data_IF_844126681273
#
_entry.id   IF_844126681273
#
_cell.length_a   1.000
_cell.length_b   1.000
_cell.length_c   1.000
_cell.angle_alpha   90.00
_cell.angle_beta   90.00
_cell.angle_gamma   90.00
#
_symmetry.space_group_name_H-M   'P 1'
#
loop_
_entity.id
_entity.type
_entity.pdbx_description
1 polymer ?
#
# COMPACT_ATOMS: atom_id res chain seq x y z
N UNK A 1 4.45 -9.47 -11.04
CA UNK A 1 2.69 -8.60 -11.22
C UNK A 1 1.81 -9.64 -10.79
N UNK A 2 0.44 -8.84 -10.27
CA UNK A 2 -0.56 -9.40 -10.25
C UNK A 2 -1.83 -8.76 -10.19
N UNK A 3 -2.83 -9.06 -11.53
CA UNK A 3 -3.98 -8.31 -12.11
C UNK A 3 -4.47 -8.20 -10.27
N UNK A 4 -4.68 -7.18 -10.05
CA UNK A 4 -6.07 -6.41 -9.03
C UNK A 4 -6.61 -5.31 -9.57
N UNK A 5 -8.05 -5.16 -8.85
CA UNK A 5 -9.00 -4.29 -9.20
C UNK A 5 -9.16 -3.07 -8.11
N UNK A 6 -8.55 -2.36 -7.92
CA UNK A 6 -8.55 -1.00 -7.68
C UNK A 6 -9.37 0.02 -7.18
N UNK A 7 -9.87 0.36 -6.08
CA UNK A 7 -11.01 1.60 -5.73
C UNK A 7 -10.18 2.59 -4.79
N UNK A 8 -10.41 3.76 -5.38
CA UNK A 8 -10.15 4.86 -5.13
C UNK A 8 -11.39 5.64 -4.20
N UNK A 9 -11.67 5.48 -2.93
CA UNK A 9 -13.13 6.10 -2.17
C UNK A 9 -12.29 6.96 -0.96
N UNK A 10 -13.03 7.99 -0.73
CA UNK A 10 -13.28 8.92 0.90
C UNK A 10 -11.59 8.82 1.31
N UNK A 11 -11.30 8.72 1.86
CA UNK A 11 -9.26 8.62 2.41
C UNK A 11 -8.55 7.83 1.91
N UNK A 12 -9.26 6.82 1.58
CA UNK A 12 -8.57 5.89 1.10
C UNK A 12 -8.42 4.35 -0.10
N UNK A 13 -7.19 4.34 -0.77
CA UNK A 13 -6.86 3.17 -1.82
C UNK A 13 -7.15 1.67 -1.69
N UNK A 14 -8.32 1.43 -2.02
CA UNK A 14 -8.77 -0.43 -1.73
C UNK A 14 -7.88 -0.88 -2.56
N UNK A 15 -7.11 -2.29 -3.02
CA UNK A 15 -7.33 -2.93 -3.58
C UNK A 15 -8.12 -4.61 -3.43
N UNK A 16 -8.46 -4.84 -4.95
CA UNK A 16 -9.29 -6.43 -4.53
C UNK A 16 -8.66 -7.30 -5.46
N UNK A 17 -9.29 -8.65 -5.28
CA UNK A 17 -8.59 -9.79 -6.06
C UNK A 17 -9.20 -9.63 -7.92
N UNK A 18 -10.37 -8.82 -7.60
CA UNK A 18 -10.90 -8.90 -8.70
C UNK A 18 -12.37 -8.16 -8.47
N UNK A 19 -13.14 -7.88 -9.77
CA UNK A 19 -14.31 -6.54 -9.84
C UNK A 19 -15.54 -6.69 -8.33
N UNK A 20 -15.05 -8.27 -8.22
CA UNK A 20 -16.67 -8.33 -7.59
C UNK A 20 -16.31 -9.13 -6.10
N UNK A 21 -14.96 -8.50 -5.56
CA UNK A 21 -13.99 -9.09 -4.57
C UNK A 21 -15.03 -8.44 -3.53
N UNK A 22 -15.79 -8.97 -2.61
CA UNK A 22 -15.89 -8.80 -1.28
C UNK A 22 -15.35 -7.75 -0.03
N UNK A 23 -13.99 -8.63 -0.44
CA UNK A 23 -12.66 -8.37 0.41
C UNK A 23 -11.40 -7.88 0.28
N UNK A 24 -11.24 -6.78 0.59
CA UNK A 24 -9.89 -5.76 0.10
C UNK A 24 -8.49 -6.40 0.62
N UNK A 25 -7.51 -7.10 -0.43
CA UNK A 25 -6.65 -7.44 -0.66
C UNK A 25 -5.04 -6.69 0.48
N UNK A 26 -4.99 -6.91 1.37
CA UNK A 26 -4.53 -6.22 2.36
C UNK A 26 -5.20 -5.12 3.30
N UNK A 27 -4.29 -4.33 3.74
CA UNK A 27 -5.00 -3.02 4.68
C UNK A 27 -5.30 -2.32 3.51
N UNK A 28 -6.30 -0.98 3.56
CA UNK A 28 -6.29 0.24 2.29
C UNK A 28 -5.44 1.07 2.63
N UNK A 29 -5.06 1.87 1.47
CA UNK A 29 -3.65 2.37 1.63
C UNK A 29 -4.42 4.21 2.26
N UNK A 30 -4.08 4.80 3.42
CA UNK A 30 -4.51 6.10 3.38
C UNK A 30 -3.96 7.01 2.47
N UNK A 31 -4.52 7.72 1.64
CA UNK A 31 -4.60 8.75 1.02
C UNK A 31 -3.46 9.92 1.25
N UNK A 32 -4.17 10.11 2.63
CA UNK A 32 -3.60 11.48 2.88
C UNK A 32 -2.00 12.14 3.26
N UNK A 33 -1.38 10.50 3.47
CA UNK A 33 -0.01 10.65 3.67
C UNK A 33 1.12 9.91 2.37
N UNK A 34 -0.13 9.67 1.45
CA UNK A 34 0.70 8.62 -0.15
C UNK A 34 1.14 9.34 -0.89
N UNK A 35 2.31 9.44 -2.16
CA UNK A 35 2.56 10.37 -3.08
C UNK A 35 2.15 9.18 -3.81
N UNK A 36 1.54 9.93 -5.06
CA UNK A 36 1.49 9.30 -6.23
C UNK A 36 2.38 10.02 -7.80
N UNK A 37 3.28 9.08 -8.59
CA UNK A 37 3.46 9.52 -9.87
C UNK A 37 4.08 8.80 -10.81
N UNK A 38 3.95 8.70 -12.04
CA UNK A 38 3.97 8.24 -13.21
C UNK A 38 6.34 7.80 -12.27
N UNK A 39 6.08 6.84 -13.11
CA UNK A 39 7.86 6.51 -13.36
C UNK A 39 8.24 6.25 -14.67
N UNK A 40 9.18 7.11 -15.08
CA UNK A 40 9.67 6.74 -16.40
C UNK A 40 11.04 5.96 -16.19
N UNK A 41 11.41 5.56 -17.05
CA UNK A 41 12.83 4.83 -17.35
C UNK A 41 14.09 6.18 -16.96
N UNK A 42 13.80 6.98 -17.33
CA UNK A 42 14.87 8.42 -16.98
C UNK A 42 14.97 8.68 -15.74
N UNK A 43 13.78 8.58 -14.86
CA UNK A 43 13.43 9.49 -13.63
C UNK A 43 13.86 8.64 -12.38
N UNK A 44 14.63 7.72 -12.83
CA UNK A 44 14.75 6.61 -11.41
C UNK A 44 16.45 6.95 -11.59
N UNK A 45 17.19 7.80 -10.55
CA UNK A 45 18.43 7.97 -10.29
C UNK A 45 18.89 6.59 -9.39
N UNK A 46 18.29 5.11 -9.28
CA UNK A 46 18.36 4.84 -8.07
C UNK A 46 18.64 3.31 -8.05
N UNK A 47 18.36 2.80 -9.22
CA UNK A 47 18.93 1.17 -9.81
C UNK A 47 18.13 1.01 -10.69
N UNK A 48 19.38 0.14 -11.65
CA UNK A 48 19.40 -0.55 -12.78
C UNK A 48 18.45 -1.85 -12.27
N UNK A 49 18.19 -2.21 -11.28
CA UNK A 49 16.74 -3.69 -10.90
C UNK A 49 15.48 -3.11 -11.31
N UNK A 50 15.26 -1.40 -11.19
CA UNK A 50 13.91 -1.42 -11.22
C UNK A 50 13.83 -0.95 -12.30
N UNK A 51 14.78 -0.44 -13.48
CA UNK A 51 15.01 -0.65 -15.04
C UNK A 51 14.01 -2.08 -15.60
N UNK A 52 14.66 -3.05 -14.93
CA UNK A 52 14.25 -4.30 -15.16
C UNK A 52 12.96 -4.69 -14.75
N UNK A 53 12.79 -4.55 -13.88
CA UNK A 53 10.92 -4.39 -13.43
C UNK A 53 10.03 -3.47 -14.34
N UNK A 54 10.27 -2.61 -15.28
CA UNK A 54 10.09 -2.03 -16.25
C UNK A 54 9.68 -2.65 -17.76
N UNK A 55 11.15 -3.62 -17.59
CA UNK A 55 11.00 -4.78 -18.90
C UNK A 55 10.54 -5.78 -18.72
N UNK A 56 9.79 -5.57 -17.76
CA UNK A 56 8.90 -7.25 -17.64
C UNK A 56 7.66 -6.67 -16.77
N UNK A 57 6.87 -5.69 -17.75
CA UNK A 57 5.46 -5.90 -17.88
C UNK A 57 4.30 -6.67 -17.98
N UNK A 58 3.19 -6.70 -17.44
CA UNK A 58 2.23 -7.88 -18.13
C UNK A 58 2.00 -7.13 -19.56
N UNK A 59 1.94 -7.92 -20.05
CA UNK A 59 1.22 -8.09 -21.78
C UNK A 59 -0.30 -6.86 -21.46
N UNK A 60 -0.13 -6.41 -22.36
CA UNK A 60 -0.60 -4.81 -22.85
C UNK A 60 -0.81 -4.10 -21.81
N UNK A 61 0.24 -3.85 -20.48
CA UNK A 61 0.44 -2.76 -19.65
C UNK A 61 1.66 -2.05 -20.46
N UNK A 62 1.64 -1.01 -20.37
CA UNK A 62 2.95 -0.27 -20.81
C UNK A 62 4.02 1.20 -19.79
N UNK A 63 2.96 1.45 -18.88
CA UNK A 63 2.77 2.55 -17.70
C UNK A 63 3.00 1.90 -16.51
N UNK A 64 3.80 2.92 -15.73
CA UNK A 64 3.65 2.40 -14.37
C UNK A 64 3.19 3.38 -13.62
N UNK A 65 2.93 3.71 -12.86
CA UNK A 65 2.61 4.65 -11.49
C UNK A 65 3.28 3.70 -10.17
N UNK A 66 3.50 4.84 -9.54
CA UNK A 66 3.95 3.77 -8.16
C UNK A 66 2.92 4.73 -6.81
N UNK A 67 2.77 4.01 -6.16
CA UNK A 67 1.64 5.07 -4.68
C UNK A 67 2.84 4.43 -3.53
N UNK A 68 3.84 5.37 -2.50
CA UNK A 68 4.25 5.77 -1.75
C UNK A 68 3.45 6.08 -1.05
N UNK A 69 3.84 5.27 0.57
CA UNK A 69 3.53 5.82 2.25
C UNK A 69 4.79 5.68 2.82
N UNK A 70 4.85 6.43 4.20
CA UNK A 70 5.80 6.06 4.82
C UNK A 70 6.13 4.94 5.37
N UNK A 71 5.12 3.74 4.83
CA UNK A 71 5.18 2.20 5.42
C UNK A 71 6.24 1.65 4.12
N UNK A 72 5.38 2.12 3.30
CA UNK A 72 5.32 0.81 1.93
C UNK A 72 5.15 1.79 0.50
N UNK A 73 6.28 1.33 -0.72
CA UNK A 73 5.97 1.87 -1.86
C UNK A 73 5.33 0.54 -2.72
N UNK A 74 4.19 0.79 -3.71
CA UNK A 74 3.40 0.01 -4.41
C UNK A 74 3.63 0.47 -5.88
N UNK A 75 3.79 -0.74 -6.56
CA UNK A 75 3.82 -0.59 -8.31
C UNK A 75 2.79 -0.76 -9.07
N UNK A 76 1.83 0.10 -9.55
CA UNK A 76 0.73 -0.43 -10.60
C UNK A 76 1.17 -0.51 -11.95
N UNK A 77 1.12 -1.21 -12.83
CA UNK A 77 1.31 -1.32 -13.93
C UNK A 77 -0.30 -1.10 -14.74
N UNK A 78 -0.21 -0.52 -15.83
CA UNK A 78 -1.54 0.28 -16.14
C UNK A 78 -1.73 -0.18 -18.00
N UNK A 79 -2.49 -0.15 -18.42
CA UNK A 79 -2.45 -0.08 -19.85
C UNK A 79 -2.39 1.24 -20.77
N UNK A 80 -2.13 2.34 -20.16
CA UNK A 80 -2.13 3.35 -21.03
C UNK A 80 -1.44 4.58 -20.11
N UNK A 81 -0.83 5.65 -20.51
CA UNK A 81 -0.05 6.24 -20.23
C UNK A 81 -1.40 7.52 -18.87
N UNK A 82 -2.56 7.65 -20.26
CA UNK A 82 -3.56 8.47 -19.86
C UNK A 82 -4.18 7.62 -18.43
N UNK A 83 -4.30 6.67 -18.52
CA UNK A 83 -4.77 5.70 -17.19
C UNK A 83 -4.01 5.84 -16.15
N UNK A 84 -2.66 5.82 -16.38
CA UNK A 84 -1.84 6.38 -15.24
C UNK A 84 -1.92 7.99 -14.60
N UNK A 85 -1.91 8.58 -15.20
CA UNK A 85 -2.01 10.13 -15.78
C UNK A 85 -3.66 10.32 -14.22
N UNK A 86 -4.65 9.67 -14.72
CA UNK A 86 -6.40 9.68 -14.33
C UNK A 86 -5.78 9.28 -12.94
N UNK A 87 -4.74 8.19 -12.53
CA UNK A 87 -5.31 7.77 -11.58
C UNK A 87 -3.93 8.34 -10.01
N UNK A 88 -3.01 9.05 -10.74
CA UNK A 88 -2.20 9.75 -9.79
C UNK A 88 -2.85 10.76 -9.91
N UNK A 89 -3.60 11.62 -10.98
CA UNK A 89 -3.95 13.09 -10.45
C UNK A 89 -5.36 12.66 -9.58
N UNK A 90 -6.15 11.38 -9.31
CA UNK A 90 -7.21 11.26 -9.05
C UNK A 90 -6.39 11.03 -7.50
N UNK A 91 -5.74 10.26 -6.88
CA UNK A 91 -4.93 9.85 -5.84
C UNK A 91 -4.40 11.34 -5.44
N UNK A 92 -3.84 12.59 -5.98
CA UNK A 92 -3.37 13.85 -5.19
C UNK A 92 -4.56 14.47 -5.42
N UNK A 93 -5.40 14.45 -6.03
CA UNK A 93 -6.47 14.98 -5.42
C UNK A 93 -7.18 14.67 -4.16
N UNK A 94 -7.35 13.20 -4.14
CA UNK A 94 -7.98 12.73 -2.90
C UNK A 94 -7.49 13.19 -1.94
N UNK A 95 -5.67 13.35 -2.06
CA UNK A 95 -5.05 13.73 -0.88
C UNK A 95 -5.44 14.97 -0.15
N UNK A 96 -5.66 16.17 -1.31
CA UNK A 96 -5.62 17.39 -0.90
C UNK A 96 -7.12 17.35 0.20
N UNK A 97 -7.82 16.86 -0.98
CA UNK A 97 -9.23 16.55 -0.33
C UNK A 97 -9.69 15.83 1.24
N UNK A 98 -8.78 14.82 1.58
CA UNK A 98 -8.69 14.23 2.66
C UNK A 98 -8.18 15.16 3.32
N UNK A 99 -7.26 16.01 3.09
CA UNK A 99 -6.36 16.80 4.41
C UNK A 99 -6.99 18.05 4.89
N UNK A 100 -7.99 18.59 3.84
CA UNK A 100 -8.60 19.63 4.27
C UNK A 100 -10.01 19.23 4.95
N UNK A 101 -10.73 18.16 4.66
CA UNK A 101 -11.39 17.41 5.84
C UNK A 101 -11.32 17.58 7.19
N UNK A 102 -9.76 16.37 6.91
CA UNK A 102 -9.11 16.64 8.49
C UNK A 102 -8.54 17.72 9.12
N UNK A 103 -8.46 18.39 8.34
CA UNK A 103 -8.12 20.16 9.24
C UNK A 103 -9.65 20.68 9.21
N UNK A 104 -11.02 20.23 8.91
CA UNK A 104 -12.40 20.79 9.37
C UNK A 104 -12.43 21.53 8.41
N UNK A 105 -11.68 22.20 7.59
CA UNK A 105 -11.72 23.01 6.26
C UNK A 105 -12.97 22.66 5.49
N UNK A 106 -13.50 21.28 5.62
CA UNK A 106 -14.37 20.74 4.26
C UNK A 106 -16.21 21.39 4.59
N UNK A 107 -16.34 22.30 5.49
CA UNK A 107 -17.51 23.49 5.17
C UNK A 107 -18.69 23.36 4.41
N UNK A 108 -17.59 23.74 2.99
CA UNK A 108 -18.16 24.46 1.99
C UNK A 108 -17.84 22.97 0.76
N UNK A 109 -17.88 22.09 1.05
CA UNK A 109 -17.43 20.84 0.06
C UNK A 109 -18.17 19.88 0.55
N UNK A 110 -19.53 19.39 -0.33
CA UNK A 110 -20.54 18.67 -0.38
C UNK A 110 -19.95 16.94 -0.88
N UNK A 111 -19.30 16.36 0.35
CA UNK A 111 -19.13 14.41 0.38
C UNK A 111 -20.54 14.03 0.54
N UNK A 112 -20.66 12.73 0.24
CA UNK A 112 -21.77 12.26 0.59
C UNK A 112 -21.41 11.10 1.70
N UNK A 113 -21.97 11.41 3.03
CA UNK A 113 -22.24 11.22 3.82
C UNK A 113 -22.11 9.87 4.27
N UNK A 114 -22.29 9.12 3.24
CA UNK A 114 -22.35 7.48 2.93
C UNK A 114 -20.56 6.86 2.90
N UNK A 115 -19.45 8.16 2.89
CA UNK A 115 -17.81 7.57 2.73
C UNK A 115 -17.33 8.04 4.17
N UNK A 116 -18.05 7.99 5.32
CA UNK A 116 -17.99 8.14 6.13
C UNK A 116 -17.77 6.67 7.01
N UNK A 117 -18.53 6.02 6.66
CA UNK A 117 -18.87 4.45 6.88
C UNK A 117 -18.05 3.78 6.05
N UNK A 118 -17.24 4.31 5.08
CA UNK A 118 -16.24 3.14 4.25
C UNK A 118 -15.11 3.72 4.81
N UNK A 119 -14.46 4.84 5.47
CA UNK A 119 -13.34 5.64 6.02
C UNK A 119 -13.52 4.57 7.27
N UNK A 120 -14.41 4.26 7.88
CA UNK A 120 -14.67 3.89 9.31
C UNK A 120 -14.09 2.53 9.16
N UNK A 121 -14.97 1.99 8.34
CA UNK A 121 -14.05 -0.09 8.09
C UNK A 121 -12.87 0.35 7.46
N UNK A 122 -12.59 0.95 6.60
CA UNK A 122 -11.09 0.98 6.17
C UNK A 122 -10.45 1.12 7.65
N UNK A 123 -10.30 2.02 8.48
CA UNK A 123 -9.78 2.09 9.73
C UNK A 123 -9.67 0.84 10.78
N UNK A 124 -10.94 0.71 10.99
CA UNK A 124 -10.54 -0.47 11.60
C UNK A 124 -10.25 -2.38 10.90
N UNK A 125 -10.23 -2.08 9.65
CA UNK A 125 -9.73 -2.95 9.28
C UNK A 125 -7.87 -2.91 9.23
N UNK A 126 -7.16 -1.76 8.72
CA UNK A 126 -5.93 -1.16 8.94
C UNK A 126 -5.90 -1.93 10.57
N UNK A 127 -6.43 -1.12 11.78
CA UNK A 127 -6.13 -1.16 13.29
C UNK A 127 -5.86 -2.91 13.43
N UNK A 128 -7.13 -3.89 12.53
CA UNK A 128 -6.86 -5.20 12.80
C UNK A 128 -5.55 -5.73 11.86
N UNK A 129 -5.03 -5.65 11.04
CA UNK A 129 -4.15 -5.61 10.64
C UNK A 129 -2.47 -5.86 11.10
N UNK A 130 -2.82 -4.48 11.45
CA UNK A 130 -1.37 -4.16 12.36
C UNK A 130 -1.69 -5.16 13.73
N UNK A 131 -2.83 -5.25 14.44
CA UNK A 131 -2.63 -6.17 15.55
C UNK A 131 -2.29 -7.64 15.32
N UNK A 132 -2.78 -7.79 14.21
CA UNK A 132 -2.35 -9.28 13.78
C UNK A 132 -0.57 -9.07 13.49
N UNK A 133 -0.50 -8.28 12.83
CA UNK A 133 1.46 -8.04 12.28
C UNK A 133 2.43 -7.84 13.76
N UNK A 134 1.32 -7.01 14.50
CA UNK A 134 2.35 -6.88 16.18
C UNK A 134 2.53 -8.21 16.84
N UNK A 135 1.12 -9.11 17.20
CA UNK A 135 1.17 -9.97 17.38
C UNK A 135 2.15 -11.47 16.77
N UNK A 136 2.39 -11.73 15.88
CA UNK A 136 3.11 -12.44 14.65
C UNK A 136 4.47 -11.71 15.45
N UNK A 137 4.95 -10.21 15.10
CA UNK A 137 6.00 -10.18 15.24
C UNK A 137 6.45 -10.24 16.57
N UNK A 138 5.42 -10.41 17.70
CA UNK A 138 5.84 -10.51 19.68
C UNK A 138 5.82 -12.06 19.36
N UNK A 139 5.39 -13.08 18.69
CA UNK A 139 5.60 -14.23 18.50
C UNK A 139 6.97 -14.72 18.09
N UNK A 140 7.14 -14.19 16.36
CA UNK A 140 8.71 -14.25 16.21
C UNK A 140 9.72 -13.82 17.01
N UNK A 141 9.99 -12.91 17.85
CA UNK A 141 10.92 -12.26 18.89
C UNK A 141 10.97 -13.25 19.83
N UNK A 142 9.55 -13.62 20.68
CA UNK A 142 9.71 -14.78 21.58
C UNK A 142 10.46 -16.52 21.01
N UNK A 143 10.21 -16.71 19.97
CA UNK A 143 10.81 -17.56 19.31
C UNK A 143 12.33 -17.87 19.40
N UNK A 144 12.69 -16.71 18.78
CA UNK A 144 14.18 -16.20 18.50
C UNK A 144 15.20 -16.29 19.78
N UNK A 145 14.43 -15.36 20.75
CA UNK A 145 14.82 -15.72 22.44
C UNK A 145 15.00 -17.10 22.80
N UNK A 146 13.95 -17.75 22.51
CA UNK A 146 14.14 -19.31 23.22
C UNK A 146 14.82 -19.97 22.11
N UNK A 147 15.30 -19.74 20.73
CA UNK A 147 16.33 -20.43 19.87
C UNK A 147 17.58 -20.02 20.55
N UNK A 148 17.97 -19.04 20.88
CA UNK A 148 19.29 -18.46 21.53
C UNK A 148 19.92 -18.93 22.83
N UNK A 149 18.69 -18.98 23.21
CA UNK A 149 18.98 -19.53 25.13
C UNK A 149 19.14 -20.94 24.54
N UNK A 150 18.42 -21.81 23.56
CA UNK A 150 18.45 -23.16 24.03
C UNK A 150 19.76 -23.80 23.00
N UNK A 151 20.42 -22.71 22.13
CA UNK A 151 21.68 -23.18 21.15
C UNK A 151 23.12 -22.88 22.04
N UNK A 152 23.30 -22.59 23.50
CA UNK A 152 24.34 -22.31 24.15
C UNK A 152 24.56 -24.01 25.38
N UNK A 153 24.24 -25.12 25.29
CA UNK A 153 24.76 -26.54 26.02
C UNK A 153 24.82 -27.36 24.46
N UNK A 154 26.27 -27.12 24.03
CA UNK A 154 26.87 -27.97 23.49
C UNK A 154 28.38 -28.04 22.82
N UNK A 155 29.17 -27.30 23.99
CA UNK A 155 30.79 -27.56 24.04
C UNK A 155 31.07 -28.30 24.93
N UNK A 156 31.26 -29.43 24.14
CA UNK A 156 31.73 -31.05 24.18
C UNK A 156 33.05 -31.06 24.35
N UNK A 157 33.50 -30.37 25.95
CA UNK A 157 35.24 -30.70 25.46
C UNK A 157 35.58 -32.70 25.06
N UNK A 158 35.81 -32.82 24.11
CA UNK A 158 36.85 -34.43 23.93
C UNK A 158 37.98 -33.76 24.22
N UNK A 159 38.65 -34.06 25.73
CA UNK A 159 40.09 -34.32 25.45
C UNK A 159 40.59 -36.01 26.43
#
# INVERSE_FOLDING_TARGET
>A
WKRRYLIALGGYLYRFKDENGSTPKGAPITVDITEARIISRGDTSTSNEFNCLLDLLPDGCDTVFEVSSLAKTQYFAVESREEALAWVNSIRQMRQDSITRNMGHSKGIPYPNKWESFDASARRLQEQKERIKNRMSALDKKEQEMQTLGGSANMGYFS
#
